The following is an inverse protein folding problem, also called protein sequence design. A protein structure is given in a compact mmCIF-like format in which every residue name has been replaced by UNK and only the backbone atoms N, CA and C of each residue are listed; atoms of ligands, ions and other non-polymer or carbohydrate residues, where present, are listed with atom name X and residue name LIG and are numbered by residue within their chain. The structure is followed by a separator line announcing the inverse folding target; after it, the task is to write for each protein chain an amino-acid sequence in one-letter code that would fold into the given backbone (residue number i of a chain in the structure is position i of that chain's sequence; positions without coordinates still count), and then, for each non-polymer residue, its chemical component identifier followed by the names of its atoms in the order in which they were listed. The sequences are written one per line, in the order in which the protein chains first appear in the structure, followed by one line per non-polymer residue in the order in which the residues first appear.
data_IF_172856147620
#
_entry.id   IF_172856147620
#
_cell.length_a   1.000
_cell.length_b   1.000
_cell.length_c   1.000
_cell.angle_alpha   90.00
_cell.angle_beta   90.00
_cell.angle_gamma   90.00
#
_symmetry.space_group_name_H-M   'P 1'
#
loop_
_entity.id
_entity.type
_entity.pdbx_description
1 polymer ?
#
# COMPACT_ATOMS: atom_id res chain seq x y z
N UNK A 1 -5.25 6.09 14.34
CA UNK A 1 -3.98 4.26 14.01
C UNK A 1 -2.82 4.85 12.92
N UNK A 2 -1.42 4.52 13.25
CA UNK A 2 -0.13 4.92 12.43
C UNK A 2 -0.67 3.54 11.39
N UNK A 3 -0.12 4.12 10.25
CA UNK A 3 -0.36 3.15 8.80
C UNK A 3 0.44 2.03 8.89
N UNK A 4 -0.19 1.13 9.00
CA UNK A 4 0.48 -0.85 8.43
C UNK A 4 0.96 -0.57 7.27
N UNK A 5 2.23 -1.75 7.76
CA UNK A 5 2.51 -2.24 6.00
C UNK A 5 1.94 -3.21 5.91
N UNK A 6 2.43 -3.65 4.71
CA UNK A 6 2.24 -5.21 4.29
C UNK A 6 3.41 -5.88 4.09
N UNK A 7 3.68 -6.96 4.92
CA UNK A 7 5.45 -8.14 4.41
C UNK A 7 4.73 -9.69 4.45
N UNK A 8 6.09 -9.66 3.78
CA UNK A 8 5.88 -11.37 3.93
C UNK A 8 6.59 -12.24 5.29
N UNK A 9 6.18 -13.06 5.90
CA UNK A 9 7.03 -13.92 6.64
C UNK A 9 7.84 -14.62 6.06
N UNK A 10 9.04 -14.24 6.54
CA UNK A 10 10.48 -15.04 5.67
C UNK A 10 10.85 -16.26 6.46
N UNK A 11 10.49 -16.24 7.47
CA UNK A 11 10.99 -17.07 8.36
C UNK A 11 11.16 -17.02 9.99
N UNK A 12 11.93 -17.95 10.62
CA UNK A 12 11.93 -17.96 12.11
C UNK A 12 13.92 -18.12 12.07
N UNK A 13 14.03 -17.04 13.13
CA UNK A 13 15.65 -17.28 13.47
C UNK A 13 15.98 -17.15 14.67
N UNK A 14 17.00 -16.98 15.51
CA UNK A 14 17.44 -16.33 16.74
C UNK A 14 18.69 -14.97 16.76
N UNK A 15 18.41 -14.40 17.39
CA UNK A 15 19.16 -13.05 18.09
C UNK A 15 19.56 -13.33 19.75
N UNK A 16 21.04 -13.56 19.83
CA UNK A 16 21.63 -13.74 20.59
C UNK A 16 21.63 -11.63 21.54
N UNK A 17 21.79 -11.68 22.68
CA UNK A 17 21.73 -10.27 23.30
C UNK A 17 22.96 -10.52 23.44
N UNK A 18 23.76 -8.82 24.18
CA UNK A 18 24.89 -8.53 24.35
C UNK A 18 25.09 -9.85 26.43
N UNK A 19 24.16 -9.98 26.87
CA UNK A 19 23.82 -11.01 27.95
C UNK A 19 23.93 -12.37 27.64
N UNK A 20 23.75 -12.67 26.73
CA UNK A 20 23.93 -14.10 25.84
C UNK A 20 22.85 -15.13 26.09
N UNK A 21 21.61 -14.40 26.36
CA UNK A 21 20.21 -15.01 26.19
C UNK A 21 19.27 -14.66 24.79
N UNK A 22 18.94 -16.16 24.58
CA UNK A 22 18.21 -16.13 23.16
C UNK A 22 16.97 -15.88 22.88
N UNK A 23 17.32 -15.03 21.90
CA UNK A 23 15.40 -14.39 21.88
C UNK A 23 14.96 -14.94 20.21
N UNK A 24 13.68 -15.55 20.26
CA UNK A 24 13.81 -16.09 19.01
C UNK A 24 12.83 -14.74 18.36
N UNK A 25 13.05 -14.78 16.88
CA UNK A 25 12.92 -13.44 16.22
C UNK A 25 12.26 -14.53 14.61
N UNK A 26 10.89 -13.46 14.43
CA UNK A 26 10.08 -13.63 13.16
C UNK A 26 10.84 -12.88 12.15
N UNK A 27 11.67 -13.06 10.90
CA UNK A 27 12.45 -12.19 10.12
C UNK A 27 11.12 -11.72 8.66
N UNK A 28 10.39 -11.09 8.98
CA UNK A 28 9.67 -10.20 7.97
C UNK A 28 9.87 -9.33 6.86
N UNK A 29 10.05 -9.84 5.12
CA UNK A 29 10.44 -9.17 4.34
C UNK A 29 8.71 -7.93 4.17
N UNK A 30 9.39 -6.65 4.92
CA UNK A 30 8.62 -5.62 4.57
C UNK A 30 8.69 -4.49 3.55
N UNK A 31 7.25 -4.14 2.78
CA UNK A 31 8.12 -2.60 1.49
C UNK A 31 8.86 -3.60 0.64
N UNK A 32 9.03 -2.75 -0.26
CA UNK A 32 8.31 -0.94 -0.57
C UNK A 32 6.82 -1.76 -0.66
N UNK A 33 5.93 -1.17 0.19
CA UNK A 33 4.46 -1.16 -0.30
C UNK A 33 4.10 0.37 -1.03
N UNK A 34 3.08 0.21 -2.40
CA UNK A 34 2.60 1.46 -3.13
C UNK A 34 1.59 2.05 -2.62
N UNK A 35 1.31 2.82 -2.38
CA UNK A 35 -0.45 3.81 -1.83
C UNK A 35 -0.67 4.01 -3.28
N UNK A 36 -2.18 2.92 -3.14
CA UNK A 36 -3.08 2.31 -4.70
C UNK A 36 -4.02 3.45 -4.58
N UNK A 37 -4.52 4.00 -3.49
CA UNK A 37 -5.97 4.54 -3.32
C UNK A 37 -6.17 5.10 -2.00
N UNK A 38 -6.83 6.41 -1.44
CA UNK A 38 -6.92 6.87 -0.11
C UNK A 38 -8.68 7.11 -0.23
N UNK A 39 -8.98 6.64 1.14
CA UNK A 39 -10.22 7.00 1.28
C UNK A 39 -10.21 8.22 2.05
N UNK A 40 -11.69 8.97 1.37
CA UNK A 40 -12.40 9.84 2.58
C UNK A 40 -13.67 9.40 2.90
N UNK A 41 -13.41 10.46 4.54
CA UNK A 41 -14.83 10.57 4.91
C UNK A 41 -16.16 11.02 4.05
N UNK A 42 -15.60 12.23 3.15
CA UNK A 42 -16.56 12.90 2.64
C UNK A 42 -16.69 11.97 1.10
N UNK A 43 -16.74 10.65 0.63
CA UNK A 43 -16.58 10.28 -0.30
C UNK A 43 -17.00 8.53 0.33
N UNK A 44 -16.76 7.59 0.89
CA UNK A 44 -16.73 6.57 1.43
C UNK A 44 -17.32 6.70 2.87
N UNK A 45 -17.80 7.47 3.75
CA UNK A 45 -17.80 7.32 5.13
C UNK A 45 -16.87 7.05 6.17
N UNK A 46 -15.47 7.00 5.61
CA UNK A 46 -14.31 6.60 6.72
C UNK A 46 -13.13 7.05 5.97
N UNK A 47 -12.38 7.27 6.66
CA UNK A 47 -10.61 7.34 6.12
C UNK A 47 -9.55 5.90 6.39
N UNK A 48 -8.73 6.04 5.01
CA UNK A 48 -8.40 4.90 4.58
C UNK A 48 -7.43 5.31 4.01
N UNK A 49 -6.39 3.96 3.66
CA UNK A 49 -5.29 4.27 2.93
C UNK A 49 -5.59 2.58 2.57
N UNK A 50 -5.28 2.22 0.78
CA UNK A 50 -4.81 1.14 0.17
C UNK A 50 -3.33 0.48 0.05
N UNK A 51 -3.45 -0.19 0.38
CA UNK A 51 -1.62 -0.54 -0.01
C UNK A 51 -0.92 -1.54 -0.87
N UNK A 52 -0.46 -1.51 -1.69
CA UNK A 52 -0.15 -2.92 -2.62
C UNK A 52 0.94 -3.19 -2.02
N UNK A 53 1.27 -4.35 -1.93
CA UNK A 53 2.76 -5.40 -2.04
C UNK A 53 2.88 -6.20 -2.44
N UNK A 54 4.36 -6.58 -3.08
CA UNK A 54 4.96 -7.39 -4.15
C UNK A 54 4.20 -6.80 -5.55
N UNK A 55 4.79 -7.84 -6.52
CA UNK A 55 5.08 -7.05 -8.17
C UNK A 55 3.85 -8.54 -8.44
N UNK A 56 3.30 -8.30 -9.34
CA UNK A 56 2.75 -9.59 -10.60
C UNK A 56 2.97 -8.70 -12.21
N UNK A 57 3.58 -9.51 -12.80
CA UNK A 57 3.53 -9.34 -14.30
C UNK A 57 2.23 -8.71 -14.92
N UNK A 58 2.21 -7.69 -15.39
CA UNK A 58 1.24 -7.08 -16.55
C UNK A 58 0.50 -8.07 -17.20
N UNK A 59 0.93 -8.82 -17.68
CA UNK A 59 0.03 -9.74 -18.71
C UNK A 59 -0.32 -10.76 -18.24
N UNK A 60 -0.11 -11.12 -16.73
CA UNK A 60 -0.44 -11.92 -15.43
C UNK A 60 -2.02 -12.05 -15.16
N UNK A 61 -2.40 -9.98 -15.50
CA UNK A 61 -3.28 -9.41 -14.52
C UNK A 61 -4.44 -9.17 -15.46
N UNK A 62 -6.13 -9.24 -14.92
CA UNK A 62 -7.24 -8.44 -16.13
C UNK A 62 -6.61 -7.25 -16.51
N UNK A 63 -7.71 -6.70 -17.52
CA UNK A 63 -7.53 -5.79 -17.36
C UNK A 63 -8.20 -4.97 -16.82
N UNK A 64 -9.62 -5.34 -15.72
CA UNK A 64 -10.10 -4.34 -14.29
C UNK A 64 -8.92 -4.45 -13.62
N UNK A 65 -8.30 -5.12 -13.20
CA UNK A 65 -6.97 -4.64 -11.74
C UNK A 65 -5.72 -4.17 -12.69
N UNK A 66 -5.54 -4.01 -13.87
CA UNK A 66 -4.79 -3.04 -14.52
C UNK A 66 -5.29 -1.49 -14.75
N UNK A 67 -6.33 -1.61 -15.09
CA UNK A 67 -7.13 -0.46 -14.71
C UNK A 67 -7.13 0.41 -13.04
N UNK A 68 -6.99 -0.24 -12.22
CA UNK A 68 -6.97 0.16 -10.86
C UNK A 68 -5.63 0.83 -10.71
N UNK A 69 -4.67 0.22 -11.27
CA UNK A 69 -3.12 0.93 -10.73
C UNK A 69 -2.74 1.78 -12.00
N UNK A 70 -2.99 1.23 -13.48
CA UNK A 70 -2.49 2.39 -14.61
C UNK A 70 -3.88 2.89 -15.06
N UNK A 71 -3.86 4.28 -15.68
CA UNK A 71 -4.54 4.67 -16.41
C UNK A 71 -4.89 3.83 -18.15
N UNK A 72 -6.22 3.21 -18.37
CA UNK A 72 -6.07 2.54 -19.82
C UNK A 72 -7.10 3.36 -20.76
N UNK A 73 -6.91 3.77 -21.25
CA UNK A 73 -7.64 4.43 -22.87
C UNK A 73 -9.05 3.71 -22.88
N UNK A 74 -9.95 4.32 -22.68
CA UNK A 74 -11.04 4.12 -22.54
C UNK A 74 -12.23 5.03 -23.48
N UNK A 75 -13.41 4.39 -24.25
CA UNK A 75 -14.42 5.40 -24.84
C UNK A 75 -14.91 6.52 -23.55
N UNK A 76 -15.26 5.55 -22.59
CA UNK A 76 -16.08 6.27 -21.24
C UNK A 76 -15.00 7.47 -20.33
N UNK A 77 -13.78 6.82 -20.81
CA UNK A 77 -12.19 8.04 -20.04
C UNK A 77 -12.69 9.43 -21.67
N UNK A 78 -12.78 9.09 -22.65
CA UNK A 78 -12.08 10.22 -23.26
C UNK A 78 -13.55 11.08 -23.21
N UNK A 79 -14.70 10.39 -23.28
CA UNK A 79 -16.20 11.51 -22.52
C UNK A 79 -15.85 12.30 -21.68
N UNK A 80 -15.53 11.54 -20.50
CA UNK A 80 -15.52 12.22 -19.46
C UNK A 80 -13.99 13.30 -19.13
N UNK A 81 -13.40 13.12 -20.05
CA UNK A 81 -12.03 14.41 -20.01
C UNK A 81 -13.02 15.17 -20.78
N UNK A 82 -13.67 14.91 -22.09
CA UNK A 82 -14.66 16.00 -23.28
C UNK A 82 -16.06 16.50 -21.82
N UNK A 83 -16.32 16.07 -21.24
CA UNK A 83 -16.82 16.61 -20.51
C UNK A 83 -16.31 17.28 -19.13
N UNK A 84 -15.54 17.66 -19.06
CA UNK A 84 -14.58 18.24 -18.24
C UNK A 84 -14.53 17.66 -16.51
N UNK A 85 -14.51 16.56 -16.35
CA UNK A 85 -15.14 15.28 -15.26
C UNK A 85 -13.64 15.23 -14.59
N UNK A 86 -13.15 16.02 -13.30
CA UNK A 86 -11.75 15.29 -13.34
C UNK A 86 -11.71 14.03 -13.16
N UNK A 87 -10.40 13.54 -13.91
CA UNK A 87 -10.15 11.74 -13.31
C UNK A 87 -9.59 11.60 -12.37
N UNK A 88 -9.71 10.31 -11.39
CA UNK A 88 -9.26 9.82 -10.32
C UNK A 88 -7.19 10.00 -10.83
N UNK A 89 -6.68 10.32 -9.71
CA UNK A 89 -4.84 9.91 -9.36
C UNK A 89 -4.76 8.36 -9.45
N UNK A 90 -4.58 7.95 -10.64
CA UNK A 90 -4.10 6.89 -10.21
C UNK A 90 -2.11 6.57 -9.94
N UNK A 91 -1.76 5.00 -9.33
CA UNK A 91 -0.72 4.96 -8.63
C UNK A 91 0.23 4.95 -9.62
N UNK A 92 0.03 4.66 -10.87
CA UNK A 92 1.03 4.28 -11.95
C UNK A 92 2.12 3.21 -11.79
N UNK A 93 1.83 2.58 -10.90
CA UNK A 93 3.00 1.55 -10.24
C UNK A 93 2.30 -0.23 -10.99
N UNK A 94 3.39 -1.30 -11.07
CA UNK A 94 3.27 -2.77 -11.75
C UNK A 94 1.92 -2.61 -10.43
N UNK A 95 0.93 -3.61 -11.25
CA UNK A 95 0.53 -4.08 -10.36
C UNK A 95 0.37 -5.26 -8.84
N UNK A 96 0.42 -4.78 -7.90
CA UNK A 96 0.46 -5.60 -6.54
C UNK A 96 -0.13 -6.91 -6.56
N UNK A 97 0.88 -7.99 -6.17
CA UNK A 97 0.09 -9.47 -5.75
C UNK A 97 -0.55 -9.13 -4.49
N UNK A 98 -0.70 -8.40 -3.20
CA UNK A 98 -1.40 -8.28 -2.22
C UNK A 98 -1.33 -6.90 -2.18
N UNK A 99 -2.85 -6.66 -1.94
CA UNK A 99 -3.55 -5.32 -1.60
C UNK A 99 -4.14 -5.47 -0.89
N UNK A 100 -4.18 -4.31 0.64
CA UNK A 100 -5.37 -4.56 1.80
C UNK A 100 -5.50 -3.22 2.05
N UNK A 101 -6.24 -2.62 2.63
CA UNK A 101 -7.12 -1.08 3.15
C UNK A 101 -6.53 -1.67 4.56
N UNK A 102 -6.04 -0.16 5.22
CA UNK A 102 -5.86 0.09 6.39
C UNK A 102 -6.48 1.34 7.03
N UNK A 103 -7.43 1.19 8.17
CA UNK A 103 -8.15 2.58 8.29
C UNK A 103 -6.99 3.77 9.23
N UNK A 104 -7.22 4.97 8.79
CA UNK A 104 -6.18 5.96 9.64
C UNK A 104 -7.49 6.60 10.69
N UNK A 105 -6.89 7.09 11.64
CA UNK A 105 -7.77 7.99 12.33
C UNK A 105 -7.56 9.37 12.46
N UNK A 106 -8.19 9.99 10.92
CA UNK A 106 -7.80 11.60 10.83
C UNK A 106 -6.23 11.76 11.08
N UNK A 107 -5.25 11.51 11.18
CA UNK A 107 -3.87 12.12 11.13
C UNK A 107 -3.57 12.07 9.80
N UNK A 108 -3.00 13.21 9.50
CA UNK A 108 -2.92 13.27 8.05
C UNK A 108 -1.08 12.97 7.47
N UNK A 109 -1.23 11.89 7.63
CA UNK A 109 0.05 10.98 6.50
C UNK A 109 -0.28 11.95 5.51
N UNK A 110 0.93 11.99 5.45
CA UNK A 110 1.64 12.48 3.91
C UNK A 110 1.74 11.31 2.82
N UNK A 111 0.50 10.58 2.64
CA UNK A 111 0.64 9.29 2.04
C UNK A 111 -0.58 9.20 0.97
N UNK A 112 -0.16 10.50 -0.13
CA UNK A 112 -0.52 10.40 -1.15
C UNK A 112 -0.73 8.94 -2.42
N UNK A 113 -1.63 8.79 -3.03
CA UNK A 113 -1.39 8.19 -4.18
C UNK A 113 -0.48 8.06 -5.16
N UNK A 114 0.52 7.00 -5.05
CA UNK A 114 1.81 7.03 -5.70
C UNK A 114 2.85 6.82 -5.15
N UNK A 115 2.86 7.24 -3.49
CA UNK A 115 3.88 7.52 -2.76
C UNK A 115 4.36 5.63 -2.63
N UNK A 116 5.68 5.23 -2.31
CA UNK A 116 6.64 4.16 -2.23
C UNK A 116 6.80 4.30 -0.34
N UNK A 117 5.91 3.51 0.62
CA UNK A 117 6.05 3.54 2.35
C UNK A 117 7.09 2.25 2.10
N UNK A 118 8.17 2.58 3.01
CA UNK A 118 8.92 1.86 3.06
C UNK A 118 9.12 1.42 4.79
N UNK A 119 10.08 0.44 5.10
CA UNK A 119 10.20 -0.48 6.84
C UNK A 119 10.75 1.15 8.09
N UNK A 120 11.15 2.50 7.30
CA UNK A 120 11.42 3.56 7.94
C UNK A 120 10.24 3.96 8.93
N UNK A 121 9.53 4.15 8.44
CA UNK A 121 7.85 4.17 9.29
C UNK A 121 7.77 3.77 10.60
N UNK A 122 8.63 2.74 10.66
CA UNK A 122 8.94 1.61 12.26
C UNK A 122 10.26 1.94 13.29
N UNK A 123 10.79 2.61 12.59
CA UNK A 123 12.30 3.12 12.99
C UNK A 123 11.68 3.18 15.27
N UNK A 124 11.10 4.41 15.08
CA UNK A 124 10.55 5.16 16.42
C UNK A 124 9.55 3.83 17.12
N UNK A 125 8.88 2.94 16.40
CA UNK A 125 8.09 2.16 16.58
C UNK A 125 8.35 0.86 17.68
N UNK A 126 8.45 0.77 18.54
CA UNK A 126 8.74 -0.20 19.46
C UNK A 126 7.95 -1.64 19.61
N UNK A 127 6.30 -1.33 19.42
CA UNK A 127 5.64 -2.61 19.73
C UNK A 127 4.51 -2.45 18.14
N UNK A 128 4.33 -3.50 17.45
CA UNK A 128 3.56 -3.40 16.28
C UNK A 128 2.35 -4.78 16.79
N UNK A 129 1.11 -4.18 16.07
CA UNK A 129 0.06 -5.58 16.24
C UNK A 129 -0.16 -6.21 15.53
#
# INVERSE_FOLDING_TARGET
MPVGLLGRKIGMTQVYDDDGNVIPVTVIEAGPCTVLLRRTRERDGYEAVQLGFGQRPRHKVGKALRGQVASISSKRQQRLQAAGVPLRKKAECEPPRWVREFRIDGEDCDLDVGVRVTVSIFENVPYVD
#
